data_IF_938795339057
#
_entry.id   IF_938795339057
#
_cell.length_a   1.000
_cell.length_b   1.000
_cell.length_c   1.000
_cell.angle_alpha   90.00
_cell.angle_beta   90.00
_cell.angle_gamma   90.00
#
_symmetry.space_group_name_H-M   'P 1'
#
loop_
_entity.id
_entity.type
_entity.pdbx_description
1 polymer ?
#
# COMPACT_ATOMS: atom_id res chain seq x y z
N UNK A 1 -17.00 -1.38 10.09
CA UNK A 1 -16.46 -0.61 9.36
C UNK A 1 -16.67 -0.93 7.85
N UNK A 2 -16.31 -0.67 6.23
CA UNK A 2 -16.73 -0.89 5.10
C UNK A 2 -15.51 -1.26 4.89
N UNK A 3 -15.81 -2.52 3.85
CA UNK A 3 -14.38 -2.59 2.78
C UNK A 3 -15.10 -1.72 1.28
N UNK A 4 -14.29 -0.52 0.93
CA UNK A 4 -14.48 0.35 -0.47
C UNK A 4 -13.37 -0.20 -0.62
N UNK A 5 -13.68 0.62 -2.50
CA UNK A 5 -11.90 1.03 -3.06
C UNK A 5 -11.11 1.33 -2.94
N UNK A 6 -11.05 2.60 -1.54
CA UNK A 6 -9.68 2.89 -0.81
C UNK A 6 -9.05 1.93 -0.28
N UNK A 7 -9.84 0.80 0.39
CA UNK A 7 -9.01 -0.34 0.59
C UNK A 7 -8.48 -0.87 0.03
N UNK A 8 -8.65 -0.85 -1.55
CA UNK A 8 -7.47 -1.93 -2.21
C UNK A 8 -6.51 -1.03 -2.97
N UNK A 9 -5.06 -1.87 -2.23
CA UNK A 9 -3.93 -1.86 -2.30
C UNK A 9 -3.52 -2.66 -3.83
N UNK A 10 -2.55 -1.77 -4.57
CA UNK A 10 -1.57 -2.58 -5.64
C UNK A 10 -0.49 -2.65 -4.80
N UNK A 11 0.12 -4.48 -4.77
CA UNK A 11 1.20 -4.92 -4.44
C UNK A 11 1.85 -5.31 -5.50
N UNK A 12 3.09 -4.83 -5.34
CA UNK A 12 4.51 -4.78 -6.36
C UNK A 12 5.68 -5.47 -5.52
N UNK A 13 6.64 -6.10 -6.24
CA UNK A 13 8.22 -6.35 -5.61
C UNK A 13 8.86 -4.95 -6.19
N UNK A 14 9.98 -4.52 -4.88
CA UNK A 14 10.83 -3.80 -5.44
C UNK A 14 12.07 -4.43 -5.01
N UNK A 15 13.24 -4.12 -6.36
CA UNK A 15 14.13 -4.64 -6.15
C UNK A 15 14.61 -6.22 -5.74
N UNK A 16 13.58 -7.02 -5.88
CA UNK A 16 13.54 -8.46 -5.75
C UNK A 16 13.55 -8.91 -4.28
N UNK A 17 13.59 -7.99 -3.21
CA UNK A 17 13.41 -7.69 -1.59
C UNK A 17 12.26 -7.34 -1.18
N UNK A 18 11.93 -6.57 -1.02
CA UNK A 18 11.01 -5.57 -0.82
C UNK A 18 9.53 -5.86 -1.64
N UNK A 19 8.45 -5.77 -0.47
CA UNK A 19 6.46 -5.96 -1.28
C UNK A 19 6.93 -4.02 -0.96
N UNK A 20 5.96 -3.34 -1.85
CA UNK A 20 5.31 -2.07 -1.59
C UNK A 20 3.80 -2.42 -1.93
N UNK A 21 3.20 -1.29 -1.31
CA UNK A 21 1.45 -1.31 -1.58
C UNK A 21 1.24 0.05 -1.59
N UNK A 22 0.64 0.53 -3.26
CA UNK A 22 0.65 1.72 -3.56
C UNK A 22 -1.50 1.43 -3.53
N UNK A 23 -1.83 2.85 -3.33
CA UNK A 23 -3.12 2.69 -4.12
C UNK A 23 -3.92 2.40 -4.88
N UNK A 24 -5.11 1.61 -5.43
CA UNK A 24 -5.46 1.81 -7.07
C UNK A 24 -5.93 3.10 -7.22
N UNK A 25 -6.50 3.71 -6.28
CA UNK A 25 -7.40 4.87 -6.67
C UNK A 25 -6.78 6.33 -6.96
N UNK A 26 -5.89 6.28 -6.10
CA UNK A 26 -4.90 7.61 -5.63
C UNK A 26 -3.23 7.90 -6.37
N UNK A 27 -3.21 9.09 -6.97
CA UNK A 27 -1.90 9.58 -7.55
C UNK A 27 -2.08 10.42 -7.33
N UNK A 28 -0.55 10.99 -8.12
CA UNK A 28 -0.25 12.81 -8.69
C UNK A 28 -0.92 12.79 -9.78
N UNK A 29 -1.53 13.49 -10.02
CA UNK A 29 -2.49 13.85 -11.21
C UNK A 29 -1.05 14.38 -12.35
N UNK A 30 -0.33 15.02 -12.03
CA UNK A 30 0.67 15.20 -13.69
C UNK A 30 2.01 14.59 -13.62
N UNK A 31 2.50 14.09 -12.59
CA UNK A 31 3.21 13.10 -13.03
C UNK A 31 2.59 11.53 -13.10
N UNK A 32 1.66 11.51 -12.60
CA UNK A 32 0.88 9.92 -12.55
C UNK A 32 1.71 8.94 -11.58
N UNK A 33 2.21 9.33 -10.65
CA UNK A 33 3.50 8.60 -9.38
C UNK A 33 1.94 8.07 -8.79
N UNK A 34 1.95 7.00 -8.57
CA UNK A 34 1.30 6.54 -7.16
C UNK A 34 1.48 6.67 -6.21
N UNK A 35 0.41 6.91 -5.31
CA UNK A 35 1.01 6.72 -3.89
C UNK A 35 1.12 5.39 -2.98
N UNK A 36 1.78 5.82 -2.23
CA UNK A 36 2.37 4.61 -1.44
C UNK A 36 2.15 4.40 0.18
N UNK A 37 1.99 3.26 0.52
CA UNK A 37 1.82 3.09 2.19
C UNK A 37 2.96 3.44 3.06
N UNK A 38 3.37 4.16 3.95
CA UNK A 38 4.96 3.97 3.99
C UNK A 38 5.07 4.35 5.74
N UNK A 39 6.23 4.38 6.48
CA UNK A 39 6.22 4.32 7.63
C UNK A 39 7.93 5.94 7.73
N UNK A 40 7.68 6.82 8.63
CA UNK A 40 8.89 7.26 8.83
C UNK A 40 9.65 6.37 9.62
N UNK A 41 11.36 7.21 9.87
CA UNK A 41 12.19 6.14 10.74
C UNK A 41 11.89 6.21 12.57
N UNK A 42 10.75 6.81 12.99
CA UNK A 42 9.80 6.57 13.75
C UNK A 42 9.17 5.89 14.09
N UNK A 43 8.78 5.46 12.88
CA UNK A 43 7.81 4.01 12.81
C UNK A 43 6.09 5.02 12.75
N UNK A 44 6.04 6.08 11.94
CA UNK A 44 4.80 7.17 12.06
C UNK A 44 4.16 6.75 10.81
N UNK A 45 2.82 6.56 10.30
CA UNK A 45 2.27 6.66 8.89
C UNK A 45 2.84 8.14 8.69
N UNK A 46 3.20 7.69 7.28
CA UNK A 46 3.01 8.95 6.49
C UNK A 46 2.05 9.12 5.34
N UNK A 47 1.97 10.45 5.12
CA UNK A 47 0.98 10.66 3.82
C UNK A 47 1.33 10.03 2.40
N UNK A 48 0.56 9.34 2.14
CA UNK A 48 1.01 8.62 0.80
C UNK A 48 1.23 9.69 -0.32
N UNK A 49 1.42 10.51 -0.88
CA UNK A 49 1.63 11.03 -2.01
C UNK A 49 3.14 11.38 -1.14
N UNK A 50 3.63 11.51 -0.30
CA UNK A 50 5.19 11.96 0.16
C UNK A 50 6.15 10.42 0.28
N UNK A 51 5.57 9.64 0.18
CA UNK A 51 6.11 8.17 -0.16
C UNK A 51 6.28 8.10 -1.87
N UNK A 52 7.76 7.41 -1.70
CA UNK A 52 8.33 7.34 -2.60
C UNK A 52 8.61 5.83 -2.60
N UNK A 53 8.54 5.21 -4.41
CA UNK A 53 8.72 3.64 -4.29
C UNK A 53 10.16 3.14 -3.78
N UNK A 54 11.11 4.03 -4.17
CA UNK A 54 12.57 4.00 -4.28
C UNK A 54 13.51 4.16 -2.99
N UNK A 55 12.48 4.63 -1.71
CA UNK A 55 12.58 5.29 -0.46
C UNK A 55 12.60 4.15 0.64
N UNK A 56 13.00 3.41 1.66
CA UNK A 56 12.62 2.56 2.96
C UNK A 56 11.62 2.49 3.27
N UNK A 57 10.64 3.69 3.11
CA UNK A 57 9.39 3.93 4.11
C UNK A 57 8.54 3.54 3.68
N UNK A 58 8.76 2.95 2.35
CA UNK A 58 7.66 2.11 1.37
C UNK A 58 7.71 0.70 1.44
N UNK A 59 9.33 0.33 2.09
CA UNK A 59 9.74 -0.88 1.57
C UNK A 59 9.32 -1.93 2.88
N UNK A 60 8.66 -3.23 2.84
CA UNK A 60 7.85 -3.82 3.21
C UNK A 60 8.55 -5.07 3.59
N UNK A 61 8.61 -5.80 4.73
CA UNK A 61 8.89 -7.09 4.27
C UNK A 61 7.63 -8.17 5.06
N UNK A 62 6.86 -8.82 4.39
CA UNK A 62 6.29 -9.56 4.44
C UNK A 62 6.55 -10.75 5.84
N UNK A 63 6.26 -11.29 7.09
CA UNK A 63 6.26 -12.41 7.86
C UNK A 63 5.15 -13.02 7.82
N UNK A 64 4.50 -13.68 7.11
CA UNK A 64 3.83 -14.88 7.13
C UNK A 64 3.36 -15.93 8.10
N UNK A 65 2.63 -16.17 8.59
CA UNK A 65 2.31 -16.56 10.25
C UNK A 65 1.65 -17.84 9.63
N UNK A 66 0.78 -18.16 8.90
CA UNK A 66 -0.22 -19.60 8.29
C UNK A 66 -0.93 -18.98 7.15
N UNK A 67 -1.48 -19.58 6.39
CA UNK A 67 -2.20 -19.79 5.32
C UNK A 67 -3.97 -19.48 5.84
N UNK A 68 -4.52 -18.71 5.33
CA UNK A 68 -5.57 -18.94 5.93
C UNK A 68 -6.86 -18.33 4.44
N UNK A 69 -7.89 -19.04 4.67
CA UNK A 69 -9.10 -18.70 4.09
C UNK A 69 -10.35 -17.69 4.45
N UNK A 70 -10.46 -16.37 3.46
CA UNK A 70 -11.05 -15.83 4.03
C UNK A 70 -12.35 -15.63 3.02
N UNK A 71 -13.62 -14.90 3.32
CA UNK A 71 -14.71 -14.97 2.40
C UNK A 71 -14.46 -13.21 1.70
N UNK A 72 -14.78 -13.24 0.84
CA UNK A 72 -14.71 -12.23 -0.19
C UNK A 72 -15.18 -10.87 0.00
N UNK A 73 -14.95 -9.70 0.76
CA UNK A 73 -15.69 -8.33 1.56
C UNK A 73 -16.82 -8.12 0.58
N UNK A 74 -17.45 -7.62 0.77
CA UNK A 74 -18.73 -6.96 -0.20
C UNK A 74 -18.27 -5.30 -0.67
N UNK A 75 -18.14 -5.09 -1.67
CA UNK A 75 -17.33 -3.58 -1.62
C UNK A 75 -18.63 -2.77 -1.65
N UNK A 76 -18.30 -1.66 -0.98
CA UNK A 76 -19.16 -0.93 -0.83
C UNK A 76 -18.97 0.77 -1.73
N UNK A 77 -19.44 1.36 -1.90
CA UNK A 77 -19.28 3.15 -2.05
C UNK A 77 -18.58 3.60 -1.29
N UNK A 78 -17.54 4.91 -1.45
CA UNK A 78 -17.46 5.45 -0.89
C UNK A 78 -18.35 6.79 0.07
#
# INVERSE_FOLDING_TARGET
ELFTPECKFKESVFENYYVIYSSMLYRQQESGRAWFLGLNKEGQVMKGNRVKKTKPAAHFLPKPLEVAMYREPSLHDI
#
